data_IF_507052813151
#
_entry.id   IF_507052813151
#
_cell.length_a   1.000
_cell.length_b   1.000
_cell.length_c   1.000
_cell.angle_alpha   90.00
_cell.angle_beta   90.00
_cell.angle_gamma   90.00
#
_symmetry.space_group_name_H-M   'P 1'
#
loop_
_entity.id
_entity.type
_entity.pdbx_description
1 polymer ?
#
# COMPACT_ATOMS: atom_id res chain seq x y z
N UNK A 1 -1.31 10.06 -9.55
CA UNK A 1 -1.51 8.64 -9.23
C UNK A 1 -3.16 8.82 -8.93
N UNK A 2 -3.79 7.67 -8.67
CA UNK A 2 -5.14 7.17 -8.27
C UNK A 2 -5.03 5.70 -8.01
N UNK A 3 -5.88 5.74 -7.15
CA UNK A 3 -6.85 4.23 -6.87
C UNK A 3 -7.84 4.54 -7.59
N UNK A 4 -8.49 3.06 -7.98
CA UNK A 4 -9.57 2.84 -8.15
C UNK A 4 -9.58 1.31 -7.66
N UNK A 5 -11.19 1.22 -7.21
CA UNK A 5 -11.69 -0.26 -7.76
C UNK A 5 -11.64 -0.30 -8.93
N UNK A 6 -11.80 -1.99 -9.10
CA UNK A 6 -12.15 -2.72 -10.66
C UNK A 6 -12.91 -3.08 -10.24
N UNK A 7 -13.84 -3.70 -11.55
CA UNK A 7 -15.16 -4.23 -11.64
C UNK A 7 -15.29 -5.11 -10.72
N UNK A 8 -13.83 -5.91 -10.60
CA UNK A 8 -14.14 -7.00 -9.77
C UNK A 8 -13.77 -7.11 -8.40
N UNK A 9 -13.76 -6.03 -7.99
CA UNK A 9 -13.70 -5.66 -6.58
C UNK A 9 -12.35 -5.59 -5.95
N UNK A 10 -11.00 -5.48 -6.83
CA UNK A 10 -9.65 -5.23 -7.08
C UNK A 10 -9.34 -4.08 -7.01
N UNK A 11 -8.52 -3.87 -5.70
CA UNK A 11 -8.00 -2.20 -5.78
C UNK A 11 -6.57 -1.94 -6.56
N UNK A 12 -6.65 -1.37 -7.50
CA UNK A 12 -5.51 -0.93 -8.69
C UNK A 12 -5.35 0.33 -8.28
N UNK A 13 -3.85 0.64 -8.20
CA UNK A 13 -2.93 1.22 -7.88
C UNK A 13 -2.36 1.99 -9.57
N UNK A 14 -2.93 3.13 -10.01
CA UNK A 14 -2.13 3.95 -10.92
C UNK A 14 -1.17 4.77 -10.71
N UNK A 15 0.32 4.56 -11.18
CA UNK A 15 1.10 5.35 -10.64
C UNK A 15 2.05 6.10 -12.60
N UNK A 16 0.89 6.33 -13.31
CA UNK A 16 1.42 6.30 -14.90
C UNK A 16 1.61 7.95 -14.81
N UNK A 17 1.33 8.78 -13.57
CA UNK A 17 2.01 9.89 -13.97
C UNK A 17 2.89 10.13 -12.50
N UNK A 18 3.72 9.15 -12.66
CA UNK A 18 5.02 9.50 -11.71
C UNK A 18 6.41 9.60 -12.32
N UNK A 19 6.48 8.92 -13.56
CA UNK A 19 7.38 8.85 -14.55
C UNK A 19 8.67 8.29 -13.48
N UNK A 20 9.79 9.20 -13.27
CA UNK A 20 10.82 8.34 -12.56
C UNK A 20 10.67 8.55 -11.09
N UNK A 21 9.81 8.88 -10.42
CA UNK A 21 9.55 9.02 -8.87
C UNK A 21 8.63 7.48 -8.67
N UNK A 22 8.44 6.74 -10.01
CA UNK A 22 7.76 5.24 -9.30
C UNK A 22 8.49 4.51 -8.58
N UNK A 23 7.59 4.02 -7.54
CA UNK A 23 8.09 3.20 -6.96
C UNK A 23 8.35 1.52 -7.17
N UNK A 24 7.71 1.64 -8.23
CA UNK A 24 7.76 -0.07 -8.68
C UNK A 24 8.58 -0.83 -9.41
N UNK A 25 9.22 -1.87 -8.48
CA UNK A 25 10.41 -2.55 -8.59
C UNK A 25 10.84 -2.43 -10.64
N UNK A 26 9.92 -3.59 -11.52
CA UNK A 26 9.64 -3.51 -12.75
C UNK A 26 9.19 -2.14 -13.52
N UNK A 27 9.08 -0.84 -13.11
CA UNK A 27 8.80 0.21 -14.13
C UNK A 27 7.56 -0.29 -14.28
N UNK A 28 6.42 -1.10 -14.01
CA UNK A 28 4.99 -1.05 -14.50
C UNK A 28 4.20 0.27 -13.89
N UNK A 29 3.51 1.02 -14.45
CA UNK A 29 2.75 2.07 -14.13
C UNK A 29 1.39 2.08 -13.64
N UNK A 30 1.17 0.37 -13.42
CA UNK A 30 -0.51 0.01 -12.57
C UNK A 30 0.08 -1.20 -11.75
N UNK A 31 -0.62 -1.85 -10.96
CA UNK A 31 -0.35 -2.92 -10.06
C UNK A 31 -1.61 -2.75 -9.34
N UNK A 32 -2.10 -4.23 -9.39
CA UNK A 32 -3.17 -4.74 -8.43
C UNK A 32 -2.89 -4.47 -6.80
N UNK A 33 -3.57 -4.52 -6.18
CA UNK A 33 -3.23 -4.09 -4.83
C UNK A 33 -4.82 -4.86 -3.99
N UNK A 34 -4.08 -5.49 -2.73
CA UNK A 34 -5.10 -6.82 -2.11
C UNK A 34 -4.72 -5.71 -0.57
N UNK A 35 -5.73 -5.97 0.09
CA UNK A 35 -6.15 -5.80 1.93
C UNK A 35 -4.47 -6.28 2.61
N UNK A 36 -4.03 -5.66 3.54
CA UNK A 36 -3.12 -6.14 3.95
C UNK A 36 -4.11 -6.91 5.33
N UNK A 37 -4.68 -7.66 5.03
CA UNK A 37 -5.57 -8.59 5.95
C UNK A 37 -6.07 -9.67 5.66
N UNK A 38 -6.33 -10.58 6.89
CA UNK A 38 -6.84 -11.58 6.32
C UNK A 38 -7.83 -12.26 5.81
N UNK A 39 -8.99 -11.15 5.77
CA UNK A 39 -10.33 -11.09 5.87
C UNK A 39 -10.59 -9.62 5.36
N UNK A 40 -11.62 -9.36 4.45
CA UNK A 40 -12.24 -8.17 4.18
C UNK A 40 -12.14 -7.37 5.50
N UNK A 41 -11.10 -5.74 5.80
CA UNK A 41 -11.26 -4.94 6.57
C UNK A 41 -12.33 -4.27 6.84
N UNK A 42 -12.75 -4.60 8.84
CA UNK A 42 -14.42 -3.70 8.94
C UNK A 42 -14.15 -2.45 8.99
N UNK A 43 -15.00 -1.72 8.39
CA UNK A 43 -15.21 -0.78 8.63
C UNK A 43 -14.68 0.41 8.85
N UNK A 44 -14.56 0.50 10.33
CA UNK A 44 -13.62 1.49 11.25
C UNK A 44 -12.53 1.51 10.62
N UNK A 45 -11.65 0.52 9.86
CA UNK A 45 -10.66 0.73 9.33
C UNK A 45 -10.45 1.13 8.04
N UNK A 46 -11.69 0.75 7.30
CA UNK A 46 -11.67 1.49 5.83
C UNK A 46 -11.49 3.19 6.11
N UNK A 47 -12.57 3.36 7.05
CA UNK A 47 -12.91 5.14 7.40
C UNK A 47 -11.69 6.17 8.26
N UNK A 48 -10.73 5.19 8.48
CA UNK A 48 -9.26 5.54 9.26
C UNK A 48 -8.26 5.34 8.30
N UNK A 49 -7.53 4.33 8.60
CA UNK A 49 -6.29 4.05 7.81
C UNK A 49 -6.52 2.29 7.29
N UNK A 50 -6.17 2.32 6.12
CA UNK A 50 -6.36 1.22 5.23
C UNK A 50 -4.56 0.77 5.00
N UNK A 51 -4.35 -0.45 5.48
CA UNK A 51 -3.06 -1.20 4.72
C UNK A 51 -3.42 -1.88 3.77
N UNK A 52 -2.67 -1.71 2.76
CA UNK A 52 -2.37 -2.17 1.47
C UNK A 52 -1.33 -3.09 1.15
N UNK A 53 -1.10 -3.93 0.39
CA UNK A 53 0.17 -4.29 -0.56
C UNK A 53 -0.05 -4.79 -1.59
N UNK A 54 1.06 -4.67 -2.75
CA UNK A 54 0.99 -5.15 -4.26
C UNK A 54 0.40 -6.56 -4.18
N UNK A 55 0.03 -7.12 -5.27
CA UNK A 55 -0.43 -8.38 -5.44
C UNK A 55 0.87 -8.67 -6.14
N UNK A 56 1.36 -9.82 -5.94
CA UNK A 56 2.51 -10.68 -6.33
C UNK A 56 1.83 -11.75 -5.73
N UNK A 57 2.35 -13.19 -6.84
CA UNK A 57 2.45 -14.49 -6.83
C UNK A 57 3.12 -14.64 -5.66
N UNK A 58 3.36 -15.92 -4.87
CA UNK A 58 4.12 -16.43 -4.44
C UNK A 58 4.76 -17.54 -5.00
N UNK A 59 6.33 -17.79 -4.80
CA UNK A 59 7.03 -19.14 -5.45
C UNK A 59 7.15 -19.39 -4.26
N UNK A 60 6.32 -21.16 -3.79
CA UNK A 60 6.80 -21.72 -2.67
C UNK A 60 7.93 -22.22 -2.79
N UNK A 61 8.29 -22.96 -2.06
CA UNK A 61 9.22 -24.00 -2.26
C UNK A 61 9.36 -25.14 -3.28
N UNK A 62 8.11 -25.63 -4.05
CA UNK A 62 7.95 -26.30 -4.23
C UNK A 62 8.12 -25.41 -5.99
N UNK A 63 8.36 -24.50 -6.21
CA UNK A 63 8.20 -24.04 -7.63
C UNK A 63 6.77 -23.48 -7.88
N UNK A 64 5.39 -23.74 -6.93
CA UNK A 64 4.42 -23.39 -7.15
C UNK A 64 4.08 -21.97 -7.18
N UNK A 65 3.18 -21.29 -8.07
CA UNK A 65 3.08 -19.77 -7.73
C UNK A 65 1.56 -19.91 -7.40
N UNK A 66 1.36 -19.88 -5.46
CA UNK A 66 -0.17 -19.08 -5.07
C UNK A 66 -0.03 -17.83 -4.94
N UNK A 67 -1.42 -17.80 -4.32
CA UNK A 67 -1.96 -16.38 -3.46
C UNK A 67 -1.83 -15.35 -3.70
N UNK A 68 -3.00 -14.11 -3.30
CA UNK A 68 -3.34 -12.90 -3.01
C UNK A 68 -3.16 -13.16 -1.47
N UNK A 69 -1.65 -12.41 -1.20
CA UNK A 69 -1.50 -12.26 0.46
C UNK A 69 -2.66 -11.14 1.65
N UNK A 70 -2.51 -12.57 2.68
CA UNK A 70 -2.87 -11.78 4.07
C UNK A 70 -1.54 -12.30 4.86
N UNK A 71 -1.07 -11.35 5.18
CA UNK A 71 0.31 -11.49 6.28
C UNK A 71 1.10 -12.28 5.67
N UNK A 72 2.70 -11.51 5.27
CA UNK A 72 3.75 -13.47 5.39
C UNK A 72 3.82 -13.99 6.74
N UNK A 73 3.37 -14.97 6.89
CA UNK A 73 3.53 -15.77 8.06
C UNK A 73 5.21 -16.30 8.07
N UNK A 74 5.78 -16.54 9.06
CA UNK A 74 7.16 -16.76 9.13
C UNK A 74 7.58 -17.92 8.16
N UNK A 75 7.34 -17.81 6.84
CA UNK A 75 7.64 -19.13 6.01
C UNK A 75 8.77 -18.06 4.85
N UNK A 76 9.65 -19.47 4.55
CA UNK A 76 10.50 -18.91 3.17
C UNK A 76 9.68 -18.24 1.85
N UNK A 77 9.36 -17.32 1.87
CA UNK A 77 8.32 -16.86 0.64
C UNK A 77 9.42 -16.03 -0.38
N UNK A 78 9.70 -16.62 -1.55
CA UNK A 78 10.54 -16.22 -2.41
C UNK A 78 8.99 -15.08 -3.65
N UNK A 79 8.74 -13.74 -3.61
CA UNK A 79 8.08 -13.28 -4.34
C UNK A 79 8.85 -12.76 -6.07
N UNK A 80 8.02 -12.61 -6.94
CA UNK A 80 8.71 -12.54 -8.28
C UNK A 80 9.01 -10.96 -8.39
N UNK A 81 8.31 -10.30 -7.57
CA UNK A 81 9.07 -9.04 -7.27
C UNK A 81 9.06 -8.56 -5.38
N UNK A 82 9.97 -7.53 -4.86
CA UNK A 82 9.52 -7.27 -3.61
C UNK A 82 8.36 -6.88 -3.45
N UNK A 83 7.55 -6.91 -2.27
CA UNK A 83 6.22 -6.27 -2.27
C UNK A 83 6.01 -5.08 -1.48
N UNK A 84 5.24 -3.93 -2.06
CA UNK A 84 5.77 -2.67 -1.66
C UNK A 84 4.04 -2.79 -0.72
N UNK A 85 4.18 -2.09 0.63
CA UNK A 85 3.37 -1.81 1.59
C UNK A 85 2.91 -0.39 1.23
N UNK A 86 1.69 -0.37 1.04
CA UNK A 86 0.99 1.36 1.35
C UNK A 86 0.18 1.42 2.78
N UNK A 87 -0.49 2.55 3.21
CA UNK A 87 -1.27 2.41 3.63
C UNK A 87 -2.15 3.85 3.17
N UNK A 88 -3.18 4.09 3.10
CA UNK A 88 -4.30 4.80 2.59
C UNK A 88 -4.63 5.32 4.15
N UNK A 89 -4.66 6.78 3.97
CA UNK A 89 -5.11 7.23 5.15
C UNK A 89 -6.42 8.49 5.12
N UNK A 90 -7.41 7.96 5.73
CA UNK A 90 -8.80 8.75 5.27
C UNK A 90 -8.78 10.40 5.82
N UNK A 91 -9.15 11.22 5.04
CA UNK A 91 -9.22 13.10 5.58
C UNK A 91 -9.72 12.67 6.63
N UNK A 92 -10.78 11.48 7.38
CA UNK A 92 -11.78 11.53 8.61
C UNK A 92 -10.51 10.57 9.74
N UNK A 93 -9.26 10.26 9.52
CA UNK A 93 -8.59 9.45 9.99
C UNK A 93 -8.63 10.27 11.08
N UNK A 94 -8.77 9.36 12.40
CA UNK A 94 -8.22 9.64 14.27
C UNK A 94 -7.85 8.58 14.91
N UNK A 95 -6.65 7.96 14.36
CA UNK A 95 -5.55 7.07 14.80
C UNK A 95 -4.84 7.78 14.94
N UNK A 96 -3.29 7.09 15.11
CA UNK A 96 -2.08 7.92 15.60
C UNK A 96 -1.75 7.34 14.01
N UNK A 97 -0.93 7.94 13.49
CA UNK A 97 -0.08 8.24 11.86
C UNK A 97 1.50 7.19 12.44
N UNK A 98 2.04 6.28 12.24
CA UNK A 98 3.14 5.88 13.07
C UNK A 98 4.32 6.86 12.38
N UNK A 99 5.57 7.54 12.75
CA UNK A 99 6.24 8.16 12.37
C UNK A 99 5.78 9.24 11.66
N UNK A 100 4.38 10.22 12.20
CA UNK A 100 4.53 10.99 11.63
C UNK A 100 5.11 12.39 12.19
N UNK A 101 5.68 13.45 10.98
CA UNK A 101 6.66 14.51 11.32
C UNK A 101 5.33 15.49 11.40
N UNK A 102 5.88 16.05 12.72
CA UNK A 102 4.86 16.71 13.30
C UNK A 102 5.24 18.03 12.69
N UNK A 103 6.67 18.29 12.71
CA UNK A 103 6.81 19.74 11.94
C UNK A 103 6.20 19.92 10.57
N UNK A 104 6.17 19.00 9.65
CA UNK A 104 5.68 19.03 8.52
C UNK A 104 4.62 17.94 8.19
N UNK A 105 3.36 17.90 8.89
CA UNK A 105 2.71 16.86 8.66
C UNK A 105 1.78 16.72 7.46
N UNK A 106 0.91 15.87 6.93
CA UNK A 106 0.28 15.78 5.48
C UNK A 106 -0.94 16.66 5.58
N UNK A 107 -1.19 17.03 4.93
CA UNK A 107 -2.70 17.46 4.44
C UNK A 107 -3.35 17.04 4.95
N UNK A 108 -5.00 17.22 5.86
CA UNK A 108 -6.19 16.36 6.25
C UNK A 108 -6.99 16.45 4.96
N UNK A 109 -6.47 15.07 4.12
CA UNK A 109 -6.64 15.01 2.32
C UNK A 109 -6.93 13.41 2.55
N UNK A 110 -7.54 12.85 1.66
CA UNK A 110 -6.95 11.73 1.23
C UNK A 110 -5.86 11.39 0.79
N UNK A 111 -4.68 10.60 1.58
CA UNK A 111 -3.25 10.41 0.99
C UNK A 111 -2.79 8.85 1.25
N UNK A 112 -1.74 8.46 0.51
CA UNK A 112 -0.86 7.07 0.55
C UNK A 112 0.17 7.69 1.05
N UNK A 113 0.93 6.55 1.54
CA UNK A 113 2.22 6.11 1.82
C UNK A 113 2.63 5.26 1.77
N UNK A 114 3.67 5.30 1.39
CA UNK A 114 4.79 4.21 1.01
C UNK A 114 5.42 3.55 2.05
N UNK A 115 5.76 1.97 2.76
CA UNK A 115 6.46 1.84 3.20
C UNK A 115 7.14 0.55 3.11
N UNK A 116 8.34 -0.02 3.97
CA UNK A 116 9.02 -0.97 3.75
C UNK A 116 7.95 -2.11 4.51
N UNK A 117 7.97 -3.32 3.78
CA UNK A 117 7.05 -4.79 4.73
C UNK A 117 7.50 -5.01 5.14
N UNK A 118 9.25 -5.04 5.41
CA UNK A 118 9.93 -5.84 6.80
C UNK A 118 10.54 -4.17 8.05
N UNK A 119 10.42 -3.01 7.47
CA UNK A 119 11.20 -2.13 8.58
C UNK A 119 10.20 -1.13 8.31
N UNK A 120 9.15 -0.93 8.74
CA UNK A 120 8.13 -0.44 9.44
C UNK A 120 8.49 1.14 10.44
N UNK A 121 9.98 0.77 10.93
CA UNK A 121 10.35 2.00 11.91
C UNK A 121 11.24 3.08 11.12
N UNK A 122 11.64 2.56 9.55
CA UNK A 122 12.19 3.54 8.92
C UNK A 122 12.12 4.27 7.85
N UNK A 123 10.78 4.59 8.28
CA UNK A 123 9.97 5.68 7.29
C UNK A 123 9.72 6.60 8.05
N UNK A 124 9.33 7.93 7.56
CA UNK A 124 8.58 9.10 7.83
C UNK A 124 7.88 9.43 6.75
N UNK A 125 6.46 9.97 8.00
CA UNK A 125 5.37 10.25 7.28
C UNK A 125 5.16 11.88 7.19
N UNK A 126 5.36 12.75 6.03
CA UNK A 126 5.27 13.98 6.55
C UNK A 126 5.07 14.43 5.08
N UNK A 127 4.33 16.03 5.40
CA UNK A 127 3.61 16.33 3.69
C UNK A 127 4.57 16.33 2.46
N UNK A 128 5.78 15.56 2.35
CA UNK A 128 7.05 15.17 1.05
C UNK A 128 6.97 13.87 0.53
N UNK A 129 6.65 13.55 2.06
CA UNK A 129 6.93 11.88 2.01
C UNK A 129 5.59 10.95 1.35
N UNK A 130 4.27 11.43 1.14
CA UNK A 130 2.96 11.14 0.68
C UNK A 130 2.50 11.76 -0.42
N UNK A 131 1.70 10.25 -0.71
CA UNK A 131 1.18 11.13 -2.45
C UNK A 131 -0.45 10.94 -1.86
N UNK A 132 -0.61 12.45 -2.69
CA UNK A 132 -2.42 12.94 -2.31
C UNK A 132 -2.94 11.95 -3.67
N UNK A 133 -4.19 11.88 -3.32
CA UNK A 133 -5.31 11.30 -4.35
C UNK A 133 -6.18 12.39 -4.73
N UNK A 134 -5.46 12.45 -6.39
CA UNK A 134 -6.57 13.96 -6.60
C UNK A 134 -8.22 13.76 -6.48
N UNK A 135 -8.49 15.07 -6.03
CA UNK A 135 -10.13 15.05 -5.81
C UNK A 135 -10.24 14.49 -7.02
N UNK A 136 -11.35 13.42 -7.06
CA UNK A 136 -12.51 13.31 -8.64
C UNK A 136 -14.05 14.27 -8.51
#
# INVERSE_FOLDING_TARGET
MTISATTSGTMMLDLTGMGEDNPLPSGASQVEMGYFYQSPPPASVLDNQLEMVTHWAIQTASGTFEGTYATPGAGSYTFTEPPIRFTRVSPANTETIANLDTANPPQARDYLYIHPIDAREAYTVSHDTVLYRDAQ
#
